data_IF_084771483945
#
_entry.id   IF_084771483945
#
_cell.length_a   1.000
_cell.length_b   1.000
_cell.length_c   1.000
_cell.angle_alpha   90.00
_cell.angle_beta   90.00
_cell.angle_gamma   90.00
#
_symmetry.space_group_name_H-M   'P 1'
#
loop_
_entity.id
_entity.type
_entity.pdbx_description
1 polymer ?
#
# COMPACT_ATOMS: atom_id res chain seq x y z
N UNK A 1 -10.08 -23.49 1.16
CA UNK A 1 -11.25 -23.61 0.53
C UNK A 1 -10.86 -22.64 -0.26
N UNK A 2 -10.54 -22.53 -1.57
CA UNK A 2 -10.38 -21.02 -2.76
C UNK A 2 -11.00 -20.08 -2.63
N UNK A 3 -10.30 -18.88 -2.36
CA UNK A 3 -10.69 -17.19 -2.21
C UNK A 3 -12.37 -17.02 -2.83
N UNK A 4 -12.09 -17.68 -3.94
CA UNK A 4 -13.39 -17.66 -4.84
C UNK A 4 -14.64 -18.32 -4.80
N UNK A 5 -14.47 -19.47 -4.13
CA UNK A 5 -15.62 -20.10 -2.91
C UNK A 5 -16.30 -19.39 -1.98
N UNK A 6 -15.09 -18.89 -1.17
CA UNK A 6 -15.11 -17.44 -0.33
C UNK A 6 -16.09 -16.95 -0.29
N UNK A 7 -15.89 -16.01 -1.90
CA UNK A 7 -16.63 -14.67 -2.08
C UNK A 7 -17.63 -15.23 -2.84
N UNK A 8 -18.32 -16.51 -3.14
CA UNK A 8 -19.46 -17.14 -3.61
C UNK A 8 -20.17 -17.38 -2.54
N UNK A 9 -19.21 -18.24 -1.60
CA UNK A 9 -20.65 -18.33 -0.30
C UNK A 9 -21.24 -16.60 0.43
N UNK A 10 -20.14 -15.82 0.37
CA UNK A 10 -20.52 -14.31 1.21
C UNK A 10 -21.77 -13.78 0.38
N UNK A 11 -21.69 -13.82 -1.17
CA UNK A 11 -22.30 -13.30 -2.60
C UNK A 11 -23.49 -14.08 -2.10
N UNK A 12 -23.44 -15.17 -2.29
CA UNK A 12 -25.23 -15.84 -1.98
C UNK A 12 -26.10 -15.87 -0.69
N UNK A 13 -25.04 -15.58 0.30
CA UNK A 13 -25.92 -15.44 1.89
C UNK A 13 -26.08 -13.56 1.86
N UNK A 14 -25.42 -12.69 0.73
CA UNK A 14 -26.09 -11.31 0.79
C UNK A 14 -27.46 -11.18 -0.40
N UNK A 15 -27.15 -12.04 -1.27
CA UNK A 15 -28.47 -11.92 -2.39
C UNK A 15 -29.60 -12.70 -1.46
N UNK A 16 -29.29 -13.73 -0.57
CA UNK A 16 -30.50 -13.87 0.39
C UNK A 16 -30.80 -13.01 1.18
N UNK A 17 -30.02 -12.15 1.77
CA UNK A 17 -30.36 -11.08 2.54
C UNK A 17 -31.43 -10.27 1.98
N UNK A 18 -30.96 -9.68 0.91
CA UNK A 18 -31.51 -8.65 -0.05
C UNK A 18 -32.83 -8.94 -0.43
N UNK A 19 -33.11 -10.22 -0.76
CA UNK A 19 -33.65 -10.88 -1.77
C UNK A 19 -35.59 -11.08 -0.41
N UNK A 20 -35.51 -10.33 0.95
CA UNK A 20 -36.33 -10.36 1.41
C UNK A 20 -37.29 -11.87 2.34
N UNK A 21 -35.69 -12.80 1.89
CA UNK A 21 -37.02 -14.10 2.40
C UNK A 21 -36.87 -14.14 3.99
N UNK A 22 -37.95 -14.11 4.51
CA UNK A 22 -38.62 -13.92 5.39
C UNK A 22 -38.42 -15.41 6.58
N UNK A 23 -37.68 -16.70 5.51
CA UNK A 23 -37.55 -17.68 6.27
C UNK A 23 -36.48 -18.07 6.72
N UNK A 24 -35.19 -17.18 7.05
CA UNK A 24 -34.59 -16.72 8.00
C UNK A 24 -34.40 -16.40 9.57
N UNK A 25 -35.29 -15.34 9.73
CA UNK A 25 -35.99 -15.24 11.11
C UNK A 25 -35.49 -16.21 11.88
N UNK A 26 -35.45 -17.29 11.70
CA UNK A 26 -36.04 -18.13 13.01
C UNK A 26 -34.74 -19.29 13.07
N UNK A 27 -33.80 -19.07 12.52
CA UNK A 27 -32.55 -19.73 12.73
C UNK A 27 -31.53 -19.03 13.90
N UNK A 28 -31.26 -19.14 15.04
CA UNK A 28 -30.69 -18.87 15.99
C UNK A 28 -28.88 -19.25 15.97
N UNK A 29 -28.31 -18.17 15.50
CA UNK A 29 -27.14 -18.67 14.78
C UNK A 29 -26.19 -17.92 16.52
N UNK A 30 -25.49 -18.69 17.23
CA UNK A 30 -24.89 -18.70 18.02
C UNK A 30 -23.64 -17.28 18.29
N UNK A 31 -23.59 -16.05 17.84
CA UNK A 31 -22.46 -15.12 17.70
C UNK A 31 -23.01 -14.63 16.74
N UNK A 32 -24.32 -14.02 16.14
CA UNK A 32 -24.58 -13.10 15.24
C UNK A 32 -25.48 -12.22 15.48
N UNK A 33 -24.83 -10.69 15.67
CA UNK A 33 -25.42 -9.71 16.02
C UNK A 33 -25.87 -8.49 15.08
N UNK A 34 -27.23 -8.76 14.68
CA UNK A 34 -27.89 -8.33 13.42
C UNK A 34 -28.31 -6.59 13.58
N UNK A 35 -27.91 -5.78 14.54
CA UNK A 35 -27.97 -4.77 14.84
C UNK A 35 -27.48 -3.28 13.93
N UNK A 36 -28.46 -2.68 13.53
CA UNK A 36 -28.52 -1.56 12.95
C UNK A 36 -27.90 -0.85 11.86
N UNK A 37 -27.08 -1.35 11.55
CA UNK A 37 -25.77 -0.68 10.20
C UNK A 37 -25.57 -1.56 9.43
N UNK A 38 -25.64 -2.61 9.06
CA UNK A 38 -25.29 -3.62 8.22
C UNK A 38 -23.49 -3.65 8.16
N UNK A 39 -23.14 -3.86 9.36
CA UNK A 39 -21.99 -3.95 9.71
C UNK A 39 -21.33 -5.64 10.41
N UNK A 40 -22.48 -6.25 9.84
CA UNK A 40 -22.38 -8.13 10.42
C UNK A 40 -22.02 -8.39 9.13
N UNK A 41 -20.94 -8.89 8.69
CA UNK A 41 -21.11 -9.29 7.25
C UNK A 41 -19.05 -9.58 6.96
N UNK A 42 -18.53 -8.97 7.86
CA UNK A 42 -16.77 -8.98 7.76
C UNK A 42 -16.30 -10.04 8.95
N UNK A 43 -17.41 -10.73 10.02
CA UNK A 43 -16.54 -11.59 11.16
C UNK A 43 -17.00 -12.95 10.70
N UNK A 44 -15.43 -13.32 9.98
CA UNK A 44 -15.82 -15.09 9.75
C UNK A 44 -16.50 -16.00 11.18
N UNK A 45 -17.79 -16.34 10.86
CA UNK A 45 -18.81 -17.60 11.86
C UNK A 45 -17.63 -18.63 12.00
N UNK A 46 -17.13 -18.85 13.68
CA UNK A 46 -16.50 -20.00 14.17
C UNK A 46 -18.08 -20.79 14.18
N UNK A 47 -18.09 -22.03 13.50
CA UNK A 47 -18.92 -22.85 13.17
C UNK A 47 -18.21 -24.37 14.58
N UNK A 48 -18.58 -24.25 16.04
CA UNK A 48 -17.93 -25.31 16.53
C UNK A 48 -17.88 -26.63 15.52
N UNK A 49 -16.86 -27.42 15.11
CA UNK A 49 -16.61 -28.58 14.71
C UNK A 49 -16.44 -28.63 13.29
N UNK A 50 -16.23 -27.93 13.15
CA UNK A 50 -15.84 -27.69 11.37
C UNK A 50 -14.50 -26.91 11.30
N UNK A 51 -13.58 -28.19 10.83
CA UNK A 51 -12.26 -28.16 10.32
C UNK A 51 -12.54 -27.48 9.27
N UNK A 52 -11.62 -25.81 9.48
CA UNK A 52 -11.83 -24.93 8.04
C UNK A 52 -10.44 -25.45 7.35
N UNK A 53 -10.39 -25.92 6.25
CA UNK A 53 -9.06 -25.82 5.53
C UNK A 53 -8.47 -24.70 5.52
N UNK A 54 -7.05 -24.04 6.08
CA UNK A 54 -6.77 -22.76 6.04
C UNK A 54 -6.49 -22.15 7.48
N UNK A 55 -7.57 -23.06 8.70
CA UNK A 55 -7.21 -22.27 10.12
C UNK A 55 -5.34 -21.85 10.43
N UNK A 56 -5.25 -20.61 10.40
CA UNK A 56 -3.93 -20.09 10.67
C UNK A 56 -2.74 -21.05 11.98
N UNK A 57 -3.57 -21.92 12.81
CA UNK A 57 -2.94 -22.62 13.79
C UNK A 57 -2.69 -23.91 13.18
N UNK A 58 -2.64 -24.35 12.31
CA UNK A 58 -2.37 -25.37 11.29
C UNK A 58 -1.01 -25.23 11.22
N UNK A 59 -0.01 -26.13 11.19
CA UNK A 59 1.77 -25.76 11.10
C UNK A 59 2.11 -25.94 10.19
N UNK A 60 1.62 -26.02 8.93
CA UNK A 60 2.07 -26.12 7.35
C UNK A 60 1.41 -25.51 6.69
N UNK A 61 0.77 -24.00 6.97
CA UNK A 61 0.98 -22.94 6.37
C UNK A 61 2.49 -22.70 6.55
N UNK A 62 3.14 -22.67 4.86
CA UNK A 62 4.34 -22.15 4.74
C UNK A 62 4.17 -20.63 5.12
N UNK A 63 5.28 -19.91 5.44
CA UNK A 63 4.95 -18.18 5.78
C UNK A 63 5.14 -17.77 3.89
N UNK A 64 4.35 -17.01 4.10
CA UNK A 64 4.12 -15.90 2.68
C UNK A 64 5.89 -15.54 2.05
N UNK A 65 5.95 -15.68 1.39
CA UNK A 65 7.51 -15.15 0.65
C UNK A 65 8.21 -14.74 1.58
N UNK A 66 9.09 -15.44 2.11
CA UNK A 66 10.10 -14.81 3.48
C UNK A 66 10.64 -13.30 2.76
N UNK A 67 11.07 -12.52 3.74
CA UNK A 67 11.75 -11.23 3.51
C UNK A 67 12.93 -12.67 3.77
N UNK A 68 13.55 -12.44 2.68
CA UNK A 68 15.00 -12.68 2.92
C UNK A 68 15.69 -12.02 3.44
N UNK A 69 15.87 -12.96 4.26
CA UNK A 69 17.04 -12.24 5.75
C UNK A 69 18.59 -11.94 4.97
N UNK A 70 19.05 -10.90 4.76
CA UNK A 70 20.40 -11.06 4.42
C UNK A 70 20.52 -9.44 3.67
N UNK A 71 22.14 -8.83 3.46
CA UNK A 71 21.99 -7.63 2.60
C UNK A 71 21.70 -8.00 1.10
N UNK A 72 21.30 -7.20 0.59
CA UNK A 72 20.68 -7.17 -0.87
C UNK A 72 22.13 -6.98 -1.97
N UNK A 73 22.96 -7.67 -1.89
CA UNK A 73 24.10 -7.49 -3.52
C UNK A 73 23.95 -6.98 -4.12
N UNK A 74 24.86 -5.99 -4.83
CA UNK A 74 24.89 -4.90 -5.51
C UNK A 74 23.90 -3.74 -5.91
N UNK A 75 23.87 -2.61 -6.48
CA UNK A 75 23.07 -1.37 -6.87
C UNK A 75 21.56 -1.43 -6.59
N UNK A 76 20.83 -1.16 -5.16
CA UNK A 76 19.75 -1.28 -5.05
C UNK A 76 19.33 0.32 -4.64
N UNK A 77 17.81 0.74 -5.08
CA UNK A 77 17.07 1.69 -4.43
C UNK A 77 15.71 1.13 -3.42
N UNK A 78 15.87 1.19 -2.05
CA UNK A 78 15.29 1.10 -0.89
C UNK A 78 13.93 2.17 -1.50
N UNK A 79 12.67 1.62 -2.29
CA UNK A 79 11.40 2.51 -1.98
C UNK A 79 10.54 2.14 -0.85
N UNK A 80 9.76 2.95 -0.76
CA UNK A 80 8.99 2.45 0.62
C UNK A 80 7.36 3.23 0.42
N UNK A 81 6.40 2.90 0.09
CA UNK A 81 4.91 3.60 0.50
C UNK A 81 4.53 3.35 1.06
N UNK A 82 4.08 4.46 1.84
CA UNK A 82 3.39 4.82 2.81
C UNK A 82 2.10 5.65 2.91
N UNK A 83 0.90 5.26 3.00
CA UNK A 83 -0.42 6.01 3.48
C UNK A 83 -0.39 6.58 5.04
N UNK A 84 -0.46 8.17 4.67
CA UNK A 84 -0.19 8.52 6.54
C UNK A 84 -1.05 9.05 6.78
N UNK A 85 -2.58 8.36 6.61
CA UNK A 85 -3.36 8.67 7.48
C UNK A 85 -3.64 10.19 7.70
N UNK A 86 -4.11 10.72 6.71
CA UNK A 86 -4.77 12.03 7.13
C UNK A 86 -3.28 13.07 7.47
N UNK A 87 -1.98 13.01 7.00
CA UNK A 87 -0.83 13.70 7.63
C UNK A 87 -1.47 15.05 7.51
N UNK A 88 -1.03 16.02 8.74
CA UNK A 88 -1.61 17.23 8.96
C UNK A 88 -2.55 17.50 9.72
N UNK A 89 -3.64 16.37 9.85
CA UNK A 89 -4.65 16.80 10.59
C UNK A 89 -4.61 16.74 12.13
N UNK A 90 -3.94 15.70 12.67
CA UNK A 90 -3.51 15.66 14.18
C UNK A 90 -2.23 15.06 15.02
N UNK A 91 -1.14 14.91 13.58
CA UNK A 91 -0.10 14.27 13.99
C UNK A 91 0.39 15.37 15.23
N UNK A 92 0.89 14.25 16.14
CA UNK A 92 2.09 15.41 16.93
C UNK A 92 3.19 14.88 16.50
N UNK A 93 4.31 15.30 17.67
CA UNK A 93 5.89 15.17 16.90
C UNK A 93 6.14 13.93 17.40
N UNK A 94 5.54 13.44 18.09
CA UNK A 94 6.29 11.79 18.51
C UNK A 94 5.81 10.98 17.60
N UNK A 95 4.47 11.08 17.09
CA UNK A 95 3.53 9.97 15.78
C UNK A 95 5.05 10.39 14.58
N UNK A 96 5.24 11.94 14.22
CA UNK A 96 6.28 12.00 13.32
C UNK A 96 7.46 11.61 13.61
N UNK A 97 8.38 11.63 15.02
CA UNK A 97 9.34 11.00 14.68
C UNK A 97 9.77 9.38 15.24
N UNK A 98 8.29 9.09 15.12
CA UNK A 98 8.09 7.31 14.84
C UNK A 98 8.33 7.09 13.71
N UNK A 99 7.19 7.89 12.39
CA UNK A 99 7.06 7.80 10.58
C UNK A 99 8.70 7.86 10.35
N UNK A 100 9.68 9.13 10.91
CA UNK A 100 11.12 8.96 10.75
C UNK A 100 11.92 7.83 10.98
N UNK A 101 11.63 7.28 11.82
CA UNK A 101 12.34 6.44 12.14
C UNK A 101 12.02 4.92 11.51
N UNK A 102 10.69 4.62 11.35
CA UNK A 102 10.27 3.28 10.42
C UNK A 102 10.82 3.85 8.68
N UNK A 103 10.89 4.75 8.60
CA UNK A 103 11.52 5.05 6.93
C UNK A 103 13.25 5.40 6.88
N UNK A 104 13.96 5.39 8.33
CA UNK A 104 15.31 6.00 7.70
C UNK A 104 16.34 5.55 7.07
N UNK A 105 15.59 4.07 6.56
CA UNK A 105 16.34 3.34 5.99
C UNK A 105 15.67 2.88 4.68
N UNK A 106 15.06 4.05 4.40
CA UNK A 106 14.39 4.40 2.70
C UNK A 106 15.73 4.73 2.13
N UNK A 107 15.42 4.78 0.55
CA UNK A 107 16.92 5.59 0.11
C UNK A 107 15.51 6.66 -0.93
N UNK A 108 13.98 6.15 -0.89
CA UNK A 108 13.27 6.49 -1.75
C UNK A 108 11.28 6.46 -0.75
N UNK A 109 11.00 7.39 -0.52
CA UNK A 109 9.63 7.20 0.13
C UNK A 109 8.25 7.78 -0.44
N UNK A 110 7.46 7.15 -0.83
CA UNK A 110 6.14 8.05 -1.34
C UNK A 110 5.21 7.83 -0.81
N UNK A 111 4.37 8.86 -0.06
CA UNK A 111 3.12 9.16 0.86
C UNK A 111 2.34 9.86 0.02
N UNK A 112 1.09 8.76 0.55
CA UNK A 112 -0.39 9.22 0.38
C UNK A 112 -1.17 10.27 1.54
N UNK A 113 -2.47 10.42 1.24
CA UNK A 113 -2.55 11.28 2.46
C UNK A 113 -2.49 12.03 2.89
N UNK A 114 -1.33 13.14 2.89
CA UNK A 114 -1.46 14.41 2.70
C UNK A 114 -2.68 15.33 2.58
N UNK A 115 -2.78 16.01 3.65
CA UNK A 115 -4.55 16.75 3.57
C UNK A 115 -3.66 18.53 2.86
N UNK A 116 -4.53 18.90 2.40
CA UNK A 116 -4.75 19.88 0.94
C UNK A 116 -4.45 21.43 1.95
N UNK A 117 -5.14 21.08 2.90
CA UNK A 117 -4.62 22.56 3.97
C UNK A 117 -2.98 22.83 4.21
N UNK A 118 -3.16 24.41 4.30
CA UNK A 118 -1.20 24.43 4.93
C UNK A 118 -0.70 23.51 6.17
N UNK A 119 -1.64 23.00 7.12
CA UNK A 119 -0.93 22.17 7.71
C UNK A 119 -0.58 20.84 7.39
N UNK A 120 -1.11 20.24 6.19
CA UNK A 120 -0.09 18.97 5.23
C UNK A 120 1.19 19.36 5.09
N UNK A 121 1.47 20.48 4.80
CA UNK A 121 2.48 20.56 4.00
C UNK A 121 3.70 21.71 5.12
N UNK A 122 3.13 21.79 6.44
CA UNK A 122 3.93 21.84 7.82
C UNK A 122 4.41 20.43 7.99
N UNK A 123 3.38 19.26 8.02
CA UNK A 123 3.36 18.26 8.96
C UNK A 123 4.21 17.45 7.68
N UNK A 124 4.78 17.42 6.87
CA UNK A 124 5.67 16.80 5.71
C UNK A 124 7.12 17.77 6.02
N UNK A 125 6.77 19.30 6.34
CA UNK A 125 8.02 19.81 6.67
C UNK A 125 8.45 19.38 8.05
N UNK A 126 7.98 18.87 9.16
CA UNK A 126 8.94 18.32 10.08
C UNK A 126 9.27 16.71 9.59
N UNK A 127 8.32 16.29 9.08
CA UNK A 127 8.62 14.73 8.53
C UNK A 127 10.40 14.80 7.94
N UNK A 128 10.46 15.67 7.18
CA UNK A 128 11.99 16.03 6.53
C UNK A 128 12.72 16.25 7.67
N UNK A 129 12.48 17.02 8.31
CA UNK A 129 13.31 17.71 9.01
C UNK A 129 13.86 16.33 10.50
N UNK A 130 12.51 15.67 10.60
CA UNK A 130 12.58 14.26 11.54
C UNK A 130 13.81 13.68 10.89
N UNK A 131 13.68 13.17 9.26
CA UNK A 131 14.64 12.52 8.85
C UNK A 131 15.74 12.49 8.63
N UNK A 132 16.29 14.29 8.62
CA UNK A 132 17.31 14.52 8.70
C UNK A 132 18.02 13.97 10.10
N UNK A 133 17.03 14.13 10.83
CA UNK A 133 18.21 13.89 12.22
C UNK A 133 18.28 12.30 12.66
N UNK A 134 17.96 11.57 11.62
CA UNK A 134 17.97 9.96 11.51
C UNK A 134 19.57 9.88 10.98
N UNK A 135 20.27 10.81 10.65
CA UNK A 135 21.94 10.43 10.32
C UNK A 135 21.77 10.83 8.72
N UNK A 136 21.29 10.92 8.17
CA UNK A 136 21.55 11.20 6.35
C UNK A 136 20.26 12.61 6.28
N UNK A 137 20.41 13.40 5.06
CA UNK A 137 20.04 14.55 4.73
C UNK A 137 18.51 14.04 3.70
N UNK A 138 17.87 14.28 4.03
CA UNK A 138 16.49 14.67 3.03
C UNK A 138 16.16 15.42 1.90
N UNK A 139 15.49 15.34 0.68
CA UNK A 139 14.61 16.11 -0.11
C UNK A 139 13.36 15.74 -0.21
N UNK A 140 12.43 16.62 -0.67
CA UNK A 140 11.04 16.11 -0.90
C UNK A 140 10.64 17.13 -1.98
N UNK A 141 9.13 16.78 -2.55
CA UNK A 141 8.53 17.33 -3.34
C UNK A 141 6.96 16.82 -3.18
N UNK A 142 6.14 17.74 -3.00
CA UNK A 142 4.76 17.59 -2.57
C UNK A 142 3.89 17.97 -3.64
N UNK A 143 2.91 17.39 -4.40
CA UNK A 143 2.10 17.80 -5.28
C UNK A 143 1.07 18.74 -5.12
N UNK A 144 0.47 19.17 -6.29
CA UNK A 144 -0.78 20.38 -5.77
C UNK A 144 -1.50 19.12 -5.76
N UNK A 145 -2.71 19.83 -4.89
CA UNK A 145 -3.89 19.01 -4.64
C UNK A 145 -4.58 17.77 -5.80
N UNK A 146 -5.10 17.17 -5.85
CA UNK A 146 -5.37 16.05 -6.61
C UNK A 146 -7.18 16.93 -7.20
N UNK A 147 -7.32 16.35 -8.46
CA UNK A 147 -8.29 17.16 -8.67
C UNK A 147 -10.04 16.69 -8.80
N UNK A 148 -9.80 15.64 -8.40
CA UNK A 148 -10.91 14.59 -8.42
C UNK A 148 -11.58 14.89 -7.01
N UNK A 149 -12.62 14.22 -6.75
CA UNK A 149 -13.71 14.35 -5.64
C UNK A 149 -13.15 13.60 -4.37
N UNK A 150 -11.88 12.99 -4.21
CA UNK A 150 -10.98 13.16 -3.46
C UNK A 150 -9.94 13.42 -2.79
N UNK A 151 -9.76 14.63 -2.75
CA UNK A 151 -8.95 15.80 -2.92
C UNK A 151 -8.17 15.65 -1.85
N UNK A 152 -6.15 14.93 -2.12
CA UNK A 152 -5.70 14.94 -1.09
C UNK A 152 -4.07 15.72 -2.03
N UNK A 153 -3.04 15.34 -1.35
CA UNK A 153 -1.78 15.61 -1.80
C UNK A 153 -0.52 14.47 -1.83
N UNK A 154 0.00 13.96 -2.47
CA UNK A 154 0.92 13.10 -2.62
C UNK A 154 2.27 14.19 -1.95
N UNK A 155 3.46 12.85 -1.63
CA UNK A 155 4.67 13.87 -1.57
C UNK A 155 5.79 12.40 -2.04
N UNK A 156 7.11 12.85 -2.70
CA UNK A 156 7.95 11.98 -2.57
C UNK A 156 9.33 12.64 -1.37
N UNK A 157 9.58 11.68 -0.56
CA UNK A 157 11.07 12.26 0.20
C UNK A 157 12.00 11.21 -0.10
N UNK A 158 13.30 11.91 0.07
CA UNK A 158 14.63 10.78 -0.98
C UNK A 158 15.64 11.25 -0.14
N UNK A 159 16.88 10.72 -0.09
CA UNK A 159 17.98 10.64 0.32
C UNK A 159 18.43 11.49 -1.11
N UNK A 160 19.66 12.49 -0.82
CA UNK A 160 19.85 13.11 -2.23
C UNK A 160 21.31 11.84 -2.41
N UNK A 161 21.94 11.65 -1.77
CA UNK A 161 23.09 10.81 -1.82
C UNK A 161 22.73 9.42 -2.47
N UNK A 162 21.38 9.25 -2.15
CA UNK A 162 21.21 7.93 -3.18
C UNK A 162 20.35 7.83 -4.48
N UNK A 163 19.65 8.95 -4.75
CA UNK A 163 19.42 9.29 -5.57
C UNK A 163 18.34 10.43 -5.69
N UNK A 164 18.64 10.71 -7.23
CA UNK A 164 18.21 11.93 -7.88
C UNK A 164 16.85 12.02 -8.67
N UNK A 165 16.05 13.61 -7.81
CA UNK A 165 14.98 13.53 -9.26
C UNK A 165 15.16 14.10 -10.51
N UNK A 166 14.68 13.77 -11.50
CA UNK A 166 14.84 14.10 -13.10
C UNK A 166 13.89 14.88 -13.38
N UNK A 167 14.29 16.13 -13.65
CA UNK A 167 13.08 17.02 -13.97
C UNK A 167 12.82 17.17 -12.76
N UNK A 168 10.88 17.48 -13.16
CA UNK A 168 10.27 17.54 -12.47
C UNK A 168 9.09 16.47 -12.23
N UNK A 169 8.47 16.30 -10.59
CA UNK A 169 7.51 15.51 -10.49
C UNK A 169 5.98 16.27 -10.75
N UNK A 170 4.72 15.08 -10.72
CA UNK A 170 3.74 15.89 -11.70
C UNK A 170 2.70 15.25 -11.13
N UNK A 171 1.34 15.00 -11.61
CA UNK A 171 0.27 14.95 -11.23
C UNK A 171 -0.29 14.29 -13.06
N UNK A 172 -0.40 13.33 -12.63
CA UNK A 172 -1.12 12.43 -14.12
C UNK A 172 -2.59 12.74 -14.97
N UNK A 173 -2.87 14.12 -15.26
CA UNK A 173 -4.01 14.47 -15.89
C UNK A 173 -4.68 13.21 -17.01
N UNK A 174 -3.85 12.93 -17.40
CA UNK A 174 -4.49 11.96 -18.38
C UNK A 174 -5.89 11.07 -17.61
N UNK A 175 -5.34 11.00 -16.52
CA UNK A 175 -6.07 9.69 -15.41
C UNK A 175 -6.60 10.74 -14.59
N UNK A 176 -6.58 12.02 -14.88
CA UNK A 176 -7.54 13.38 -13.61
C UNK A 176 -9.33 12.89 -13.60
N UNK A 177 -10.03 13.12 -14.84
CA UNK A 177 -11.29 12.52 -15.06
C UNK A 177 -11.93 10.74 -14.53
N UNK A 178 -11.03 10.47 -15.01
CA UNK A 178 -11.42 8.36 -14.60
C UNK A 178 -10.87 8.21 -13.19
N UNK A 179 -10.18 8.52 -12.73
CA UNK A 179 -10.06 8.25 -10.87
C UNK A 179 -9.93 10.14 -10.15
N UNK A 180 -10.72 9.46 -9.13
CA UNK A 180 -11.46 10.10 -7.98
C UNK A 180 -9.63 10.88 -7.37
N UNK A 181 -8.69 10.17 -7.75
CA UNK A 181 -7.18 11.28 -7.44
C UNK A 181 -6.44 10.30 -8.28
N UNK A 182 -5.84 11.41 -9.51
CA UNK A 182 -4.88 11.49 -9.91
C UNK A 182 -3.33 11.14 -9.87
N UNK A 183 -2.63 9.91 -10.14
CA UNK A 183 -1.54 9.54 -9.31
C UNK A 183 -0.40 10.29 -9.74
N UNK A 184 0.65 10.55 -8.62
CA UNK A 184 1.63 11.40 -8.77
C UNK A 184 2.93 10.76 -9.32
N UNK A 185 3.78 11.34 -10.18
CA UNK A 185 4.48 10.69 -10.85
C UNK A 185 6.28 11.23 -10.77
N UNK A 186 7.17 10.86 -10.70
CA UNK A 186 8.92 11.29 -10.97
C UNK A 186 9.87 10.11 -11.35
N UNK A 187 10.56 11.09 -12.24
CA UNK A 187 11.39 10.30 -12.38
C UNK A 187 12.65 9.99 -11.30
N UNK A 188 13.35 9.49 -11.11
CA UNK A 188 14.51 9.34 -10.08
C UNK A 188 15.98 8.41 -10.62
N UNK A 189 16.79 9.11 -10.10
CA UNK A 189 18.05 8.54 -11.26
C UNK A 189 19.07 7.73 -10.14
N UNK A 190 19.15 6.67 -9.73
CA UNK A 190 20.17 5.79 -9.06
C UNK A 190 22.22 6.83 -9.01
N UNK A 191 22.44 7.25 -7.64
CA UNK A 191 23.38 8.07 -7.83
C UNK A 191 24.61 7.19 -8.40
N UNK A 192 24.96 6.34 -8.16
CA UNK A 192 25.72 5.01 -8.09
C UNK A 192 26.68 4.48 -9.84
N UNK A 193 24.99 4.36 -10.36
CA UNK A 193 24.98 3.58 -11.56
C UNK A 193 24.58 4.47 -12.92
N UNK A 194 23.91 5.59 -12.28
CA UNK A 194 23.05 6.32 -13.65
C UNK A 194 21.73 5.57 -13.98
N UNK A 195 21.17 5.04 -13.37
CA UNK A 195 19.95 3.92 -14.02
C UNK A 195 18.91 4.81 -13.38
N UNK A 196 17.51 4.46 -13.81
CA UNK A 196 16.43 5.29 -13.76
C UNK A 196 14.91 4.76 -13.79
N UNK A 197 14.01 5.03 -12.90
CA UNK A 197 13.13 4.33 -12.56
C UNK A 197 11.91 5.56 -12.93
N UNK A 198 10.75 5.46 -13.19
CA UNK A 198 9.44 6.12 -12.69
C UNK A 198 8.87 5.81 -11.68
N UNK A 199 8.47 6.30 -10.59
CA UNK A 199 7.94 5.76 -9.77
C UNK A 199 6.65 6.63 -9.55
N UNK A 200 5.52 5.89 -9.44
CA UNK A 200 4.29 6.26 -9.72
C UNK A 200 3.63 6.30 -8.37
N UNK A 201 2.79 7.01 -7.32
CA UNK A 201 2.30 6.97 -6.45
C UNK A 201 0.90 7.11 -6.71
N UNK A 202 0.25 6.40 -5.98
CA UNK A 202 -1.62 6.19 -6.32
C UNK A 202 -1.95 6.43 -5.27
N UNK A 203 -3.19 6.66 -4.88
CA UNK A 203 -4.42 6.31 -3.46
C UNK A 203 -5.88 5.64 -4.26
N UNK A 204 -5.71 4.77 -4.60
CA UNK A 204 -7.25 4.71 -5.28
C UNK A 204 -8.51 4.95 -4.03
N UNK A 205 -9.81 4.74 -4.95
CA UNK A 205 -10.94 4.92 -4.18
C UNK A 205 -11.18 3.98 -2.66
N UNK A 206 -11.50 4.02 -2.05
CA UNK A 206 -11.78 3.07 -0.68
C UNK A 206 -13.01 1.89 -1.03
N UNK A 207 -12.41 0.53 -0.60
CA UNK A 207 -13.26 -0.38 -1.17
C UNK A 207 -15.32 -0.14 -1.33
N UNK A 208 -15.53 0.73 -0.68
CA UNK A 208 -17.16 0.93 -1.00
C UNK A 208 -17.63 1.60 -1.81
N UNK A 209 -16.57 2.22 -3.04
CA UNK A 209 -16.66 3.03 -3.78
C UNK A 209 -16.40 2.05 -5.39
N UNK A 210 -15.77 0.72 -5.03
CA UNK A 210 -14.81 0.21 -6.20
C UNK A 210 -14.11 0.17 -6.87
N UNK A 211 -12.89 0.17 -6.47
CA UNK A 211 -11.34 0.44 -6.57
C UNK A 211 -10.87 -0.14 -7.88
N UNK A 212 -11.56 -1.50 -8.35
CA UNK A 212 -11.48 -2.01 -9.24
C UNK A 212 -11.40 -1.55 -10.97
N UNK A 213 -12.41 -0.38 -10.57
CA UNK A 213 -12.66 0.64 -11.85
C UNK A 213 -11.31 1.12 -12.35
N UNK A 214 -10.71 1.92 -11.02
CA UNK A 214 -9.54 2.45 -11.08
C UNK A 214 -8.38 1.75 -11.51
N UNK A 215 -8.20 0.39 -11.31
CA UNK A 215 -6.73 -0.06 -10.62
C UNK A 215 -6.89 -0.80 -12.23
N UNK A 216 -7.63 -1.13 -13.06
CA UNK A 216 -7.90 -1.60 -14.14
C UNK A 216 -7.86 -0.77 -15.34
N UNK A 217 -7.30 0.77 -15.38
CA UNK A 217 -7.10 1.81 -16.12
C UNK A 217 -5.59 2.18 -16.16
N UNK A 218 -4.51 1.22 -14.80
CA UNK A 218 -3.09 1.45 -14.52
C UNK A 218 -2.14 0.79 -16.05
N UNK A 219 -2.91 -0.44 -16.64
CA UNK A 219 -2.13 -0.60 -17.86
C UNK A 219 -1.95 0.67 -19.10
N UNK A 220 -2.65 1.73 -18.99
CA UNK A 220 -2.53 2.56 -19.67
C UNK A 220 -1.35 3.45 -19.74
N UNK A 221 -0.96 3.72 -18.20
CA UNK A 221 0.36 3.97 -17.98
C UNK A 221 1.78 3.53 -18.24
N UNK A 222 1.95 2.18 -18.64
CA UNK A 222 2.78 1.10 -19.22
C UNK A 222 2.97 1.98 -20.69
N UNK A 223 1.87 2.11 -21.03
CA UNK A 223 1.72 2.22 -22.71
C UNK A 223 1.97 3.73 -22.56
N UNK A 224 2.19 4.38 -22.25
CA UNK A 224 2.63 5.92 -22.18
C UNK A 224 3.98 6.70 -21.34
N UNK A 225 4.58 5.47 -20.80
CA UNK A 225 5.54 5.73 -20.29
C UNK A 225 6.77 4.10 -20.45
N UNK A 226 6.53 4.00 -21.88
CA UNK A 226 7.19 2.61 -21.79
C UNK A 226 8.50 2.56 -22.40
N UNK A 227 9.14 3.83 -22.33
CA UNK A 227 10.73 4.47 -22.43
C UNK A 227 11.52 4.23 -20.81
N UNK A 228 10.43 4.34 -19.95
CA UNK A 228 10.65 4.65 -18.57
C UNK A 228 10.79 2.93 -17.95
N UNK A 229 11.54 2.74 -17.05
CA UNK A 229 11.30 1.57 -16.00
C UNK A 229 10.13 1.89 -15.03
N UNK A 230 9.20 1.59 -14.50
CA UNK A 230 7.87 1.80 -14.07
C UNK A 230 7.49 1.25 -12.79
N UNK A 231 7.54 1.36 -11.62
CA UNK A 231 7.30 1.04 -10.25
C UNK A 231 6.08 1.63 -10.06
N UNK A 232 4.90 1.01 -9.99
CA UNK A 232 3.30 1.51 -9.19
C UNK A 232 3.77 1.31 -7.85
N UNK A 233 3.27 1.91 -7.07
CA UNK A 233 3.02 1.94 -5.47
C UNK A 233 1.60 2.63 -5.14
N UNK A 234 1.92 2.25 -3.96
CA UNK A 234 0.31 3.06 -2.83
C UNK A 234 -0.96 1.91 -2.30
N UNK A 235 -1.92 2.42 -1.76
CA UNK A 235 -2.71 2.26 -1.31
C UNK A 235 -3.95 1.87 -2.69
N UNK A 236 -4.14 0.53 -3.34
CA UNK A 236 -4.93 0.09 -3.95
C UNK A 236 -6.09 -0.15 -3.70
N UNK A 237 -6.42 -0.37 -2.11
CA UNK A 237 -7.49 -0.58 -1.89
C UNK A 237 -8.30 -2.22 -2.13
N UNK A 238 -7.13 -2.79 -2.49
CA UNK A 238 -7.69 -4.48 -3.44
C UNK A 238 -6.71 -5.05 -2.79
N UNK A 239 -7.18 -6.07 -2.70
CA UNK A 239 -5.86 -7.55 -2.87
C UNK A 239 -4.99 -7.76 -4.28
N UNK A 240 -3.79 -8.12 -4.18
CA UNK A 240 -2.86 -8.01 -5.60
C UNK A 240 -3.57 -8.80 -6.67
N UNK A 241 -4.50 -10.12 -6.06
CA UNK A 241 -4.71 -11.31 -6.56
C UNK A 241 -6.22 -10.88 -7.44
N UNK A 242 -7.15 -9.50 -7.39
CA UNK A 242 -7.80 -9.69 -7.74
C UNK A 242 -7.95 -8.99 -9.85
N UNK A 243 -8.58 -9.03 -10.00
CA UNK A 243 -9.24 -9.12 -11.92
C UNK A 243 -8.66 -7.59 -12.05
N UNK A 244 -8.90 -6.87 -11.61
CA UNK A 244 -8.56 -6.06 -11.73
C UNK A 244 -6.75 -5.03 -12.10
N UNK A 245 -6.19 -5.91 -11.63
CA UNK A 245 -4.18 -6.46 -12.25
C UNK A 245 -4.42 -7.25 -13.05
N UNK A 246 -5.26 -7.50 -13.87
CA UNK A 246 -4.82 -8.47 -15.46
C UNK A 246 -4.06 -7.59 -16.44
N UNK A 247 -4.80 -6.37 -16.31
CA UNK A 247 -3.98 -5.12 -17.08
C UNK A 247 -3.02 -5.16 -16.87
N UNK A 248 -2.30 -4.95 -15.68
CA UNK A 248 -1.00 -4.99 -15.36
C UNK A 248 0.09 -6.19 -15.52
N UNK A 249 -0.24 -7.34 -14.93
CA UNK A 249 -0.14 -8.60 -15.62
C UNK A 249 -0.01 -8.89 -16.90
N UNK A 250 -0.79 -8.51 -17.44
CA UNK A 250 -0.34 -9.16 -19.25
C UNK A 250 0.73 -7.90 -19.68
N UNK A 251 1.06 -6.91 -19.14
CA UNK A 251 1.82 -5.76 -19.71
C UNK A 251 3.29 -5.99 -18.60
N UNK A 252 3.22 -7.04 -17.94
CA UNK A 252 4.92 -7.80 -17.30
C UNK A 252 4.62 -7.58 -15.78
N UNK A 253 4.12 -6.96 -15.23
CA UNK A 253 3.96 -6.26 -13.99
C UNK A 253 3.92 -7.86 -12.59
N UNK A 254 4.64 -7.75 -11.57
CA UNK A 254 4.38 -8.10 -10.80
C UNK A 254 4.45 -7.39 -9.02
N UNK A 255 3.59 -7.90 -8.73
CA UNK A 255 3.70 -7.30 -7.08
C UNK A 255 4.49 -8.25 -6.24
N UNK A 256 4.85 -6.83 -5.39
CA UNK A 256 6.30 -7.14 -4.27
C UNK A 256 5.59 -8.32 -3.34
N UNK A 257 4.36 -7.75 -2.78
CA UNK A 257 3.77 -8.88 -1.63
C UNK A 257 2.76 -9.62 -2.19
N UNK A 258 2.60 -10.45 -1.83
CA UNK A 258 1.66 -11.54 -1.90
C UNK A 258 0.89 -12.37 -0.64
N UNK A 259 -0.52 -11.88 -0.90
CA UNK A 259 -1.30 -12.71 0.60
C UNK A 259 -0.88 -12.24 2.06
N UNK A 260 -0.08 -10.82 1.76
CA UNK A 260 0.23 -9.56 3.27
C UNK A 260 -0.50 -8.62 3.46
N UNK A 261 -1.28 -8.92 4.71
CA UNK A 261 -2.06 -7.69 4.69
C UNK A 261 -0.98 -6.83 5.68
N UNK A 262 -1.71 -5.41 5.26
CA UNK A 262 -0.60 -4.15 4.86
C UNK A 262 -2.08 -2.72 5.99
N UNK A 263 -3.42 -3.25 6.17
CA UNK A 263 -3.98 -2.19 7.13
C UNK A 263 -4.05 -2.61 8.66
N UNK A 264 -4.24 -1.83 9.36
CA UNK A 264 -4.55 -2.19 10.95
C UNK A 264 -5.80 -2.19 11.45
N UNK A 265 -6.51 -3.26 12.10
CA UNK A 265 -7.78 -3.37 12.66
C UNK A 265 -8.04 -2.42 13.73
N UNK A 266 -9.25 -1.69 13.82
CA UNK A 266 -9.35 -1.27 14.86
C UNK A 266 -9.33 -1.64 15.87
N UNK A 267 -9.38 -2.90 16.43
CA UNK A 267 -9.11 -4.06 17.88
C UNK A 267 -8.29 -5.18 16.90
N UNK A 268 -7.31 -5.78 18.50
CA UNK A 268 -6.60 -6.82 17.76
C UNK A 268 -7.41 -8.20 18.16
N UNK A 269 -6.67 -8.97 17.33
CA UNK A 269 -7.24 -10.13 17.61
C UNK A 269 -6.77 -11.43 17.89
N UNK A 270 -6.92 -12.42 18.11
CA UNK A 270 -5.68 -13.85 19.20
C UNK A 270 -4.51 -13.87 17.84
N UNK A 271 -3.20 -14.26 17.90
CA UNK A 271 -2.15 -14.95 16.66
C UNK A 271 -1.53 -13.46 16.16
N UNK A 272 -0.02 -13.99 16.22
CA UNK A 272 0.82 -13.31 15.75
C UNK A 272 0.86 -11.71 14.94
N UNK A 273 -0.65 -12.18 13.61
CA UNK A 273 -1.16 -10.82 12.90
C UNK A 273 -2.21 -10.50 12.99
N UNK A 274 -2.66 -10.43 14.25
CA UNK A 274 -4.07 -10.16 15.05
C UNK A 274 -4.84 -8.68 15.20
N UNK A 275 -3.67 -7.69 14.54
CA UNK A 275 -3.70 -6.24 14.56
C UNK A 275 -4.08 -5.93 12.41
N UNK A 276 -3.35 -7.00 11.89
CA UNK A 276 -3.48 -6.90 10.57
C UNK A 276 -4.88 -7.28 10.08
N UNK A 277 -4.89 -6.59 9.06
CA UNK A 277 -6.90 -6.81 8.14
C UNK A 277 -6.75 -6.98 6.80
N UNK A 278 -6.44 -6.17 6.03
CA UNK A 278 -6.78 -6.37 4.68
C UNK A 278 -5.35 -5.65 3.71
N UNK A 279 -5.09 -6.71 2.55
CA UNK A 279 -3.96 -6.06 1.51
C UNK A 279 -4.39 -4.91 0.87
N UNK A 280 -4.04 -3.93 1.42
CA UNK A 280 -4.67 -2.45 0.29
C UNK A 280 -3.33 -1.84 -0.28
N UNK A 281 -2.52 -2.10 0.41
CA UNK A 281 -0.77 -1.09 -0.28
C UNK A 281 0.30 -2.14 -0.94
N UNK A 282 0.20 -2.09 -2.02
CA UNK A 282 1.57 -2.65 -2.59
C UNK A 282 2.50 -1.84 -3.57
N UNK A 283 3.69 -2.82 -4.28
CA UNK A 283 4.40 -2.21 -5.03
C UNK A 283 4.45 -3.38 -6.05
N UNK A 284 3.91 -2.61 -7.42
CA UNK A 284 3.99 -4.02 -8.96
C UNK A 284 5.47 -2.99 -9.57
N UNK A 285 6.08 -3.85 -10.18
CA UNK A 285 6.61 -3.64 -10.75
C UNK A 285 7.07 -4.28 -12.07
N UNK A 286 7.83 -3.70 -13.25
CA UNK A 286 7.89 -4.37 -14.28
C UNK A 286 9.11 -5.15 -14.67
N UNK A 287 8.64 -6.17 -14.65
CA UNK A 287 9.31 -7.69 -14.75
C UNK A 287 10.43 -7.70 -16.30
N UNK A 288 11.72 -8.19 -16.16
CA UNK A 288 13.03 -7.80 -17.51
C UNK A 288 13.59 -6.55 -17.06
N UNK A 289 12.88 -5.37 -17.05
CA UNK A 289 14.40 -4.10 -16.78
C UNK A 289 14.31 -4.10 -15.14
N UNK A 290 13.72 -4.54 -13.87
CA UNK A 290 13.65 -4.55 -12.82
C UNK A 290 13.42 -6.20 -12.16
N UNK A 291 13.64 -6.08 -11.03
CA UNK A 291 13.15 -7.26 -10.02
C UNK A 291 13.45 -6.85 -8.24
N UNK A 292 12.50 -6.95 -7.73
CA UNK A 292 12.47 -7.03 -6.47
C UNK A 292 13.61 -7.76 -5.77
N UNK A 293 14.77 -7.32 -5.00
CA UNK A 293 15.64 -8.22 -4.76
C UNK A 293 15.38 -8.87 -2.96
N UNK A 294 14.18 -7.90 -2.43
CA UNK A 294 13.40 -7.97 -1.01
C UNK A 294 12.13 -7.19 -1.01
N UNK A 295 11.22 -7.12 -0.43
CA UNK A 295 10.12 -6.67 -0.21
C UNK A 295 9.42 -7.43 1.03
N UNK A 296 8.27 -6.50 1.49
CA UNK A 296 7.78 -6.82 2.43
C UNK A 296 6.81 -5.44 3.12
N UNK A 297 6.40 -5.45 4.63
CA UNK A 297 5.93 -4.45 5.44
C UNK A 297 7.09 -4.07 6.61
N UNK A 298 7.13 -2.61 6.98
CA UNK A 298 7.70 -2.03 8.55
C UNK A 298 6.53 -2.13 9.15
N UNK A 299 6.27 -3.02 10.07
CA UNK A 299 5.65 -2.87 11.44
C UNK A 299 6.11 -2.13 12.37
N UNK A 300 5.04 -0.48 12.30
CA UNK A 300 5.37 0.09 13.39
C UNK A 300 4.81 0.02 15.10
N UNK A 301 4.04 -1.52 15.02
CA UNK A 301 2.85 -0.92 15.59
C UNK A 301 3.84 -0.88 16.96
N UNK A 302 4.77 -1.91 17.30
CA UNK A 302 5.31 -2.30 18.58
C UNK A 302 5.57 -0.92 19.23
N UNK A 303 5.99 0.30 18.54
CA UNK A 303 6.55 1.18 19.16
C UNK A 303 5.38 2.17 19.70
N UNK A 304 4.23 1.91 20.06
CA UNK A 304 3.41 2.34 20.54
C UNK A 304 2.48 1.51 21.67
N UNK A 305 2.19 1.83 22.90
CA UNK A 305 1.67 1.41 23.92
C UNK A 305 0.65 0.50 23.86
N UNK A 306 -0.51 0.85 22.40
CA UNK A 306 -1.65 0.57 21.97
C UNK A 306 -2.02 0.01 20.67
N UNK A 307 -2.65 -0.51 19.67
CA UNK A 307 -2.46 -0.81 18.44
C UNK A 307 -4.00 0.78 18.43
N UNK A 308 -4.53 1.17 19.60
CA UNK A 308 -5.36 2.57 18.52
C UNK A 308 -4.56 3.96 18.63
N UNK A 309 -3.46 4.08 19.45
CA UNK A 309 -2.29 5.01 19.21
C UNK A 309 -1.22 4.64 17.97
N UNK A 310 -0.94 3.53 18.02
CA UNK A 310 -0.85 3.32 16.08
C UNK A 310 -1.24 3.69 14.98
N UNK A 311 -2.17 3.28 15.40
CA UNK A 311 -3.67 3.78 14.27
C UNK A 311 -3.70 5.59 14.68
N UNK A 312 -3.13 6.11 15.15
CA UNK A 312 -2.64 7.58 15.28
C UNK A 312 -1.91 7.90 14.01
N UNK A 313 -0.84 7.28 13.99
CA UNK A 313 -0.13 7.20 13.52
C UNK A 313 -0.64 7.01 11.88
N UNK A 314 -0.69 6.08 11.14
CA UNK A 314 -1.40 5.54 10.25
C UNK A 314 -2.28 4.37 10.88
N UNK A 315 -3.60 3.84 9.84
CA UNK A 315 -3.78 2.57 10.00
C UNK A 315 -3.36 1.57 8.85
N UNK A 316 -2.27 2.35 8.01
CA UNK A 316 -1.68 1.43 7.31
C UNK A 316 -0.32 1.29 7.40
N UNK A 317 0.87 0.09 6.92
CA UNK A 317 2.13 0.03 7.58
C UNK A 317 2.46 0.38 5.96
N UNK A 318 3.44 0.94 6.36
CA UNK A 318 4.08 1.22 4.99
C UNK A 318 4.92 0.06 4.12
N UNK A 319 5.33 -0.26 3.48
CA UNK A 319 5.41 -1.45 2.31
C UNK A 319 6.19 -0.98 1.74
N UNK A 320 7.60 -2.41 1.15
CA UNK A 320 8.95 -1.33 0.51
C UNK A 320 9.58 -2.34 -0.85
N UNK A 321 10.08 -2.06 -1.46
CA UNK A 321 11.23 -3.10 -2.27
C UNK A 321 12.47 -2.84 -1.72
N UNK A 322 13.61 -3.61 -2.44
CA UNK A 322 14.76 -2.95 -2.83
C UNK A 322 14.89 -3.52 -4.14
N UNK A 323 14.38 -2.41 -5.16
CA UNK A 323 14.30 -2.66 -6.10
C UNK A 323 16.04 -2.58 -7.13
N UNK A 324 16.20 -3.30 -7.75
CA UNK A 324 17.45 -3.78 -8.75
C UNK A 324 17.15 -3.24 -10.31
N UNK A 325 18.09 -3.19 -10.82
CA UNK A 325 18.02 -3.16 -12.37
C UNK A 325 18.66 -4.20 -13.06
N UNK A 326 17.98 -5.39 -13.74
CA UNK A 326 18.60 -6.71 -14.31
C UNK A 326 19.78 -6.40 -15.07
N UNK A 327 19.71 -5.48 -16.39
CA UNK A 327 20.69 -4.71 -17.11
C UNK A 327 21.62 -3.95 -16.45
N UNK A 328 23.08 -4.04 -17.09
CA UNK A 328 24.25 -3.04 -16.46
C UNK A 328 23.69 -1.86 -16.50
N UNK A 329 24.18 -0.71 -15.66
CA UNK A 329 24.37 0.37 -16.33
C UNK A 329 24.75 0.92 -17.57
N UNK A 330 24.13 2.04 -18.04
CA UNK A 330 24.36 2.78 -18.98
C UNK A 330 26.03 3.41 -19.29
N UNK A 331 27.15 2.97 -20.43
CA UNK A 331 28.02 2.87 -20.46
C UNK A 331 28.47 4.58 -19.90
N UNK A 332 29.04 4.60 -19.11
CA UNK A 332 29.77 6.47 -18.97
C UNK A 332 30.35 7.05 -20.52
N UNK A 333 29.54 8.09 -20.82
CA UNK A 333 29.91 8.41 -21.73
C UNK A 333 31.43 8.81 -21.70
#
# INVERSE_FOLDING_TARGET
MNKNLRRLLVLALLVAALAGLEAFTTVDVPGFDLDETGRALTEAVDVPGVEWPGDPSSPDVAPGPSSVEGPVEGPHVRVVSWNLYNLGRTKDDREIEVAAQTLRDADLVAVQEIVTSPPGAQALGKLDAALDRTGSAWDYRISDPTTGAGTERYAFLWKPSRVRLVGQAWLESSLAEPLDREPYLARFEHRQTGQRILVVSLHAVPTSKDPAREVALLDRLHRRYEADHVLLLGDFNLDEDDAAFDGLRRVGYRAVLDDQPTSLRRSRRSGPNGHLASEYDNIFYETGPLRAARGGVLDFTDRFPSLKEARSLSDHLPVFVDAQWTAPPPATP
#
